data_IF_633025874105
#
_entry.id   IF_633025874105
#
_cell.length_a   1.000
_cell.length_b   1.000
_cell.length_c   1.000
_cell.angle_alpha   90.00
_cell.angle_beta   90.00
_cell.angle_gamma   90.00
#
_symmetry.space_group_name_H-M   'P 1'
#
loop_
_entity.id
_entity.type
_entity.pdbx_description
1 polymer ?
#
# COMPACT_ATOMS: atom_id res chain seq x y z
N UNK A 1 -26.01 5.88 -6.58
CA UNK A 1 -24.93 6.76 -5.83
C UNK A 1 -24.06 6.86 -7.04
N UNK A 2 -23.89 8.40 -7.42
CA UNK A 2 -22.36 8.25 -8.33
C UNK A 2 -20.79 8.11 -7.17
N UNK A 3 -20.03 7.55 -7.61
CA UNK A 3 -18.37 8.36 -7.60
C UNK A 3 -18.35 9.32 -7.29
N UNK A 4 -17.43 9.94 -5.78
CA UNK A 4 -17.41 11.50 -5.58
C UNK A 4 -16.18 11.70 -5.36
N UNK A 5 -15.59 12.00 -6.27
CA UNK A 5 -13.90 12.54 -6.21
C UNK A 5 -14.18 14.30 -5.55
N UNK A 6 -13.26 14.54 -4.73
CA UNK A 6 -13.02 15.26 -3.88
C UNK A 6 -11.49 16.09 -4.20
N UNK A 7 -11.25 16.88 -4.19
CA UNK A 7 -9.63 17.56 -3.80
C UNK A 7 -9.90 17.91 -2.35
N UNK A 8 -8.65 17.28 -2.11
CA UNK A 8 -8.09 17.08 -0.02
C UNK A 8 -7.07 18.34 -0.12
N UNK A 9 -7.27 18.80 1.09
CA UNK A 9 -5.85 19.36 1.28
C UNK A 9 -5.09 18.74 2.50
N UNK A 10 -4.05 18.39 2.53
CA UNK A 10 -2.69 18.22 3.10
C UNK A 10 -2.97 19.02 3.85
N UNK A 11 -1.76 18.98 4.99
CA UNK A 11 -1.67 19.94 6.32
C UNK A 11 0.16 18.94 6.62
N UNK A 12 0.26 20.13 7.11
CA UNK A 12 1.70 20.31 8.12
C UNK A 12 1.60 20.99 9.47
N UNK A 13 2.69 20.25 10.21
CA UNK A 13 2.55 21.20 11.54
C UNK A 13 3.69 22.15 11.67
N UNK A 14 2.75 23.52 12.40
CA UNK A 14 3.83 24.54 12.25
C UNK A 14 4.15 24.19 14.30
N UNK A 15 5.81 24.46 13.92
CA UNK A 15 6.10 24.34 15.85
C UNK A 15 5.60 25.78 16.40
N UNK A 16 6.16 26.98 15.43
CA UNK A 16 5.55 28.36 15.78
C UNK A 16 4.17 28.76 15.91
N UNK A 17 3.11 28.41 15.66
CA UNK A 17 1.76 28.29 16.29
C UNK A 17 1.43 27.30 16.92
N UNK A 18 1.95 26.22 17.08
CA UNK A 18 1.90 25.24 17.53
C UNK A 18 0.30 24.41 16.84
N UNK A 19 0.17 24.25 15.13
CA UNK A 19 -1.34 24.23 14.25
C UNK A 19 -0.65 23.40 13.31
N UNK A 20 -1.69 22.40 13.06
CA UNK A 20 -1.67 22.18 11.08
C UNK A 20 -2.48 23.12 10.39
N UNK A 21 -1.74 23.20 9.77
CA UNK A 21 -2.21 24.30 8.24
C UNK A 21 -1.72 23.89 7.21
N UNK A 22 -2.90 24.04 6.45
CA UNK A 22 -3.31 23.57 4.95
C UNK A 22 -2.49 23.66 3.80
N UNK A 23 -2.10 22.99 3.10
CA UNK A 23 -0.64 22.95 2.14
C UNK A 23 -0.01 22.08 2.39
N UNK A 24 0.89 22.57 0.55
CA UNK A 24 2.41 21.49 0.78
C UNK A 24 3.16 22.34 2.05
N UNK A 25 3.96 21.30 2.35
CA UNK A 25 5.20 22.02 3.46
C UNK A 25 5.79 23.13 2.74
N UNK A 26 6.08 24.22 3.26
CA UNK A 26 6.70 25.36 2.43
C UNK A 26 8.83 24.75 2.97
N UNK A 27 9.05 23.78 2.99
CA UNK A 27 10.08 23.06 3.00
C UNK A 27 10.25 22.87 1.61
N UNK A 28 10.67 23.74 0.69
CA UNK A 28 10.87 23.00 -0.53
C UNK A 28 12.23 22.68 -0.53
N UNK A 29 12.46 20.68 -0.86
CA UNK A 29 13.88 20.66 -0.60
C UNK A 29 14.38 21.25 -1.74
N UNK A 30 15.27 21.89 -2.06
CA UNK A 30 16.65 22.01 -3.04
C UNK A 30 16.84 21.18 -4.16
N UNK A 31 16.94 19.67 -3.43
CA UNK A 31 16.61 18.65 -4.53
C UNK A 31 15.57 18.05 -4.75
N UNK A 32 14.83 17.74 -5.67
CA UNK A 32 13.62 16.07 -5.60
C UNK A 32 14.00 15.18 -5.69
N UNK A 33 14.16 14.14 -5.11
CA UNK A 33 14.31 12.86 -4.66
C UNK A 33 14.56 12.24 -5.23
N UNK A 34 15.14 11.15 -6.24
CA UNK A 34 15.15 10.18 -6.82
C UNK A 34 14.76 8.81 -6.77
N UNK A 35 13.82 8.92 -5.64
CA UNK A 35 13.30 7.79 -5.25
C UNK A 35 12.63 7.83 -4.04
N UNK A 36 11.22 7.15 -4.00
CA UNK A 36 10.58 6.74 -2.76
C UNK A 36 10.24 5.59 -1.81
N UNK A 37 10.12 5.51 -0.67
CA UNK A 37 9.97 4.24 0.05
C UNK A 37 8.34 4.29 0.36
N UNK A 38 8.13 3.78 0.01
CA UNK A 38 6.67 3.01 0.24
C UNK A 38 5.94 1.99 1.32
N UNK A 39 5.36 2.30 2.70
CA UNK A 39 5.17 1.53 3.85
C UNK A 39 3.35 1.30 3.06
N UNK A 40 2.96 0.29 3.14
CA UNK A 40 1.14 0.06 3.35
C UNK A 40 1.22 -0.74 4.48
N UNK A 41 0.13 -0.37 5.43
CA UNK A 41 -0.16 -1.07 6.90
C UNK A 41 -1.48 -0.74 7.12
N UNK A 42 -2.37 -2.10 7.15
CA UNK A 42 -3.64 -1.87 7.96
C UNK A 42 -3.42 -2.17 9.28
N UNK A 43 -4.22 -0.86 10.28
CA UNK A 43 -3.86 -0.72 11.07
C UNK A 43 -4.98 -1.89 12.10
N UNK A 44 -5.63 -2.62 11.66
CA UNK A 44 -7.04 -3.18 12.07
C UNK A 44 -7.92 -2.26 13.11
N UNK A 45 -8.83 -1.48 12.53
CA UNK A 45 -9.73 -1.09 13.35
C UNK A 45 -10.67 -1.51 13.77
N UNK A 46 -10.75 -3.25 13.91
CA UNK A 46 -11.62 -3.72 14.79
C UNK A 46 -11.40 -4.19 16.08
N UNK A 47 -10.46 -3.81 16.22
CA UNK A 47 -8.92 -4.52 17.64
C UNK A 47 -9.14 -3.27 18.60
N UNK A 48 -9.37 -3.41 20.45
CA UNK A 48 -9.37 -2.83 21.36
C UNK A 48 -7.87 -1.61 21.04
N UNK A 49 -8.28 -0.75 22.02
CA UNK A 49 -7.03 0.01 22.08
C UNK A 49 -6.16 0.83 21.16
N UNK A 50 -7.01 1.24 19.98
CA UNK A 50 -6.90 1.81 18.85
C UNK A 50 -5.75 2.91 18.83
N UNK A 51 -5.59 4.06 19.92
CA UNK A 51 -4.43 4.95 20.04
C UNK A 51 -2.90 4.28 20.37
N UNK A 52 -3.16 3.25 21.46
CA UNK A 52 -2.10 2.75 21.65
C UNK A 52 -1.51 1.63 20.39
N UNK A 53 -2.21 1.10 19.87
CA UNK A 53 -1.67 0.40 18.33
C UNK A 53 -1.41 1.67 17.41
N UNK A 54 -1.78 2.60 17.23
CA UNK A 54 -1.40 3.48 16.19
C UNK A 54 -0.18 4.32 16.44
N UNK A 55 -0.13 4.26 17.72
CA UNK A 55 1.10 5.02 18.15
C UNK A 55 2.10 4.00 18.36
N UNK A 56 2.56 2.41 18.65
CA UNK A 56 3.01 1.76 18.70
C UNK A 56 3.65 1.30 16.85
N UNK A 57 2.63 1.34 16.20
CA UNK A 57 2.79 1.23 14.68
C UNK A 57 3.62 2.41 13.93
N UNK A 58 3.26 3.68 14.38
CA UNK A 58 4.52 4.74 13.81
C UNK A 58 5.56 5.04 14.44
N UNK A 59 5.57 4.45 15.78
CA UNK A 59 6.92 4.14 16.41
C UNK A 59 7.72 3.02 15.89
N UNK A 60 7.09 1.94 15.56
CA UNK A 60 7.66 0.86 14.83
C UNK A 60 8.54 1.35 13.50
N UNK A 61 7.66 2.06 13.30
CA UNK A 61 8.23 2.59 11.28
C UNK A 61 9.37 3.55 12.08
N UNK A 62 9.14 4.40 12.26
CA UNK A 62 10.16 5.07 13.00
C UNK A 62 11.03 4.65 13.24
N UNK A 63 11.66 3.79 14.01
CA UNK A 63 12.94 3.53 15.22
C UNK A 63 13.04 2.17 13.91
N UNK A 64 12.42 1.12 13.52
CA UNK A 64 12.35 -0.15 13.14
C UNK A 64 12.90 0.01 11.38
N UNK A 65 12.22 0.62 10.48
CA UNK A 65 12.21 0.82 9.51
C UNK A 65 12.55 1.92 8.98
N UNK A 66 12.42 2.94 9.11
CA UNK A 66 13.62 4.19 8.89
C UNK A 66 14.59 4.63 9.58
N UNK A 67 14.64 3.82 10.71
CA UNK A 67 16.06 4.01 12.31
C UNK A 67 16.24 5.23 12.54
N UNK A 68 15.55 6.17 12.47
CA UNK A 68 14.88 7.45 13.05
C UNK A 68 15.12 7.40 14.61
N UNK A 69 16.04 7.54 15.14
CA UNK A 69 16.46 7.03 16.68
C UNK A 69 15.80 8.13 17.51
N UNK A 70 15.45 9.07 16.94
CA UNK A 70 14.55 10.35 17.55
C UNK A 70 13.34 11.20 16.96
N UNK A 71 12.90 11.94 17.16
CA UNK A 71 11.83 12.75 16.88
C UNK A 71 12.81 13.98 16.07
N UNK A 72 14.21 14.11 16.07
CA UNK A 72 14.76 15.16 15.38
C UNK A 72 15.57 14.92 13.47
N UNK A 73 15.03 13.30 13.94
CA UNK A 73 16.29 12.26 12.62
C UNK A 73 15.29 12.53 11.48
N UNK A 74 15.28 13.44 10.57
CA UNK A 74 14.51 13.13 8.96
C UNK A 74 14.18 11.91 8.50
N UNK A 75 13.10 11.18 8.33
CA UNK A 75 13.49 9.63 7.57
C UNK A 75 14.04 10.17 5.88
N UNK A 76 14.74 8.77 5.36
CA UNK A 76 14.43 8.88 3.91
C UNK A 76 13.39 9.77 3.14
N UNK A 77 12.80 10.10 2.14
CA UNK A 77 11.97 10.17 1.46
C UNK A 77 10.67 9.09 1.15
N UNK A 78 9.88 9.25 1.75
CA UNK A 78 8.75 8.24 1.92
C UNK A 78 7.43 8.53 2.03
N UNK A 79 6.19 7.95 1.72
CA UNK A 79 4.96 7.35 2.04
C UNK A 79 4.63 6.67 2.67
N UNK A 80 4.15 6.93 4.09
CA UNK A 80 3.22 5.77 4.94
C UNK A 80 1.55 5.82 4.37
N UNK A 81 1.34 4.43 4.07
CA UNK A 81 0.11 4.56 3.75
C UNK A 81 -0.86 3.50 4.58
N UNK A 82 -1.41 3.96 5.83
CA UNK A 82 -2.24 3.56 6.68
C UNK A 82 -3.80 2.96 6.21
N UNK A 83 -4.18 2.37 6.61
CA UNK A 83 -5.78 1.37 6.38
C UNK A 83 -6.10 1.29 7.58
N UNK A 84 -7.64 0.93 7.86
CA UNK A 84 -7.99 0.81 8.97
C UNK A 84 -8.03 1.58 9.91
N UNK A 85 -7.92 3.30 9.90
CA UNK A 85 -7.52 3.69 10.98
C UNK A 85 -8.75 4.47 11.55
N UNK A 86 -9.05 4.17 12.48
CA UNK A 86 -10.33 4.63 13.54
C UNK A 86 -10.28 6.54 13.46
N UNK A 87 -11.92 6.73 13.61
CA UNK A 87 -12.03 8.28 13.48
C UNK A 87 -11.18 8.75 14.92
N UNK A 88 -11.83 7.83 15.87
CA UNK A 88 -11.49 8.21 17.50
C UNK A 88 -9.46 8.36 17.89
N UNK A 89 -9.43 7.37 17.20
CA UNK A 89 -7.29 7.14 17.27
C UNK A 89 -6.80 8.30 16.29
N UNK A 90 -7.52 8.97 15.25
CA UNK A 90 -6.38 10.35 14.60
C UNK A 90 -5.76 11.21 14.77
N UNK A 91 -6.00 11.60 16.23
CA UNK A 91 -5.17 12.36 16.86
C UNK A 91 -3.98 12.09 17.68
N UNK A 92 -3.76 10.59 17.06
CA UNK A 92 -3.00 10.30 17.62
C UNK A 92 -1.70 9.90 16.37
N UNK A 93 -2.28 9.93 15.48
CA UNK A 93 -1.25 10.47 14.31
C UNK A 93 -0.97 12.45 14.34
N UNK A 94 -1.97 12.92 14.42
CA UNK A 94 -1.79 14.48 14.92
C UNK A 94 -0.53 15.08 16.04
N UNK A 95 -0.73 14.50 17.20
CA UNK A 95 -0.22 14.64 17.86
C UNK A 95 1.62 13.70 17.96
N UNK A 96 1.63 12.68 17.12
CA UNK A 96 2.90 12.26 16.93
C UNK A 96 4.01 13.03 16.50
N UNK A 97 5.04 13.50 17.72
CA UNK A 97 5.83 14.38 17.40
C UNK A 97 7.40 14.18 16.18
N UNK A 98 7.05 12.99 15.67
CA UNK A 98 7.93 12.81 14.54
C UNK A 98 7.11 13.03 13.24
N UNK A 99 5.63 12.27 13.45
CA UNK A 99 5.05 13.11 12.33
C UNK A 99 4.86 14.44 12.34
N UNK A 100 4.71 15.30 13.14
CA UNK A 100 4.65 16.60 13.35
C UNK A 100 6.03 17.20 12.81
N UNK A 101 7.10 16.87 12.66
CA UNK A 101 8.54 17.15 12.55
C UNK A 101 8.35 17.19 10.64
N UNK A 102 8.17 16.09 10.77
CA UNK A 102 8.71 15.44 9.15
C UNK A 102 7.70 15.22 8.10
N UNK A 103 6.60 15.05 8.60
CA UNK A 103 5.28 14.38 7.65
C UNK A 103 4.67 15.38 7.18
N UNK A 104 3.69 15.80 6.20
CA UNK A 104 2.43 16.07 5.74
C UNK A 104 1.61 15.12 6.00
N UNK A 105 0.65 15.21 6.30
CA UNK A 105 -0.61 14.06 6.42
C UNK A 105 -1.97 14.50 5.55
N UNK A 106 -2.64 13.59 5.27
CA UNK A 106 -3.28 13.50 4.08
C UNK A 106 -4.61 12.35 4.02
N UNK A 107 -5.84 12.99 5.05
CA UNK A 107 -6.12 14.10 4.81
C UNK A 107 -6.04 14.57 6.44
N UNK A 108 -6.21 15.99 6.32
CA UNK A 108 -5.71 16.81 7.56
C UNK A 108 -6.82 16.15 8.91
N UNK A 109 -7.93 15.62 8.55
CA UNK A 109 -8.90 15.56 9.56
C UNK A 109 -9.92 14.58 8.93
N UNK A 110 -10.73 13.70 9.90
CA UNK A 110 -11.52 13.07 9.17
C UNK A 110 -12.61 13.14 8.40
N UNK A 111 -13.15 14.75 8.91
CA UNK A 111 -14.22 15.24 7.76
C UNK A 111 -14.16 14.90 5.92
N UNK A 112 -12.91 14.22 5.47
CA UNK A 112 -12.82 14.16 4.52
C UNK A 112 -12.74 12.67 4.23
N UNK A 113 -13.09 12.07 5.00
CA UNK A 113 -13.61 10.13 4.90
C UNK A 113 -15.25 10.53 4.04
N UNK A 114 -15.67 9.43 3.71
CA UNK A 114 -17.45 9.37 3.78
C UNK A 114 -18.08 9.67 4.79
N UNK A 115 -19.03 10.23 5.02
CA UNK A 115 -19.83 11.02 6.47
C UNK A 115 -20.12 9.79 7.24
N UNK A 116 -20.62 8.88 6.96
CA UNK A 116 -20.57 7.59 7.57
C UNK A 116 -19.34 6.59 8.38
N UNK A 117 -18.30 7.31 7.67
CA UNK A 117 -17.29 6.00 8.09
C UNK A 117 -16.66 6.49 9.71
N UNK A 118 -16.36 5.23 10.12
CA UNK A 118 -16.18 5.00 11.65
C UNK A 118 -14.27 5.02 11.33
N UNK A 119 -14.07 4.99 10.31
CA UNK A 119 -12.59 4.55 9.78
C UNK A 119 -11.99 4.57 8.45
N UNK A 120 -11.03 5.14 8.21
CA UNK A 120 -10.46 5.56 6.91
C UNK A 120 -8.99 5.03 6.96
N UNK A 121 -8.58 5.61 5.77
CA UNK A 121 -7.11 5.74 5.19
C UNK A 121 -6.51 6.91 4.90
N UNK A 122 -4.99 6.95 5.62
CA UNK A 122 -4.65 8.16 5.66
C UNK A 122 -3.18 8.14 5.41
N UNK A 123 -2.85 9.12 4.49
CA UNK A 123 -1.56 8.76 3.99
C UNK A 123 -0.44 10.57 4.39
N UNK A 124 0.40 9.49 5.09
CA UNK A 124 1.67 10.27 5.58
C UNK A 124 2.82 10.50 4.61
N UNK A 125 2.92 11.64 3.95
CA UNK A 125 3.97 12.37 3.25
C UNK A 125 5.24 12.81 3.69
N UNK A 126 6.52 12.50 3.52
CA UNK A 126 7.66 12.77 3.79
C UNK A 126 7.63 14.59 3.48
N UNK A 127 8.08 15.39 4.32
CA UNK A 127 7.58 16.60 3.89
C UNK A 127 9.34 17.40 2.88
N UNK A 128 10.40 15.84 2.88
CA UNK A 128 11.00 16.33 1.76
C UNK A 128 10.70 16.62 0.41
N UNK A 129 9.29 15.40 0.15
CA UNK A 129 8.61 15.16 -1.32
C UNK A 129 7.66 16.98 -1.87
N UNK A 130 7.68 16.92 -3.20
CA UNK A 130 7.30 18.29 -3.62
C UNK A 130 5.74 17.48 -4.11
N UNK A 131 4.16 17.19 -3.21
CA UNK A 131 3.23 17.23 -3.62
C UNK A 131 2.49 18.58 -4.72
N UNK A 132 2.25 18.14 -5.87
CA UNK A 132 0.99 18.37 -6.32
C UNK A 132 -0.28 18.90 -6.20
N UNK A 133 -0.91 17.65 -6.23
CA UNK A 133 -2.16 17.48 -6.27
C UNK A 133 -2.28 16.67 -5.07
N UNK A 134 -3.43 16.50 -4.09
CA UNK A 134 -4.21 15.35 -3.49
C UNK A 134 -5.62 15.25 -3.83
N UNK A 135 -6.41 14.10 -3.91
CA UNK A 135 -7.68 13.85 -4.04
C UNK A 135 -8.35 12.83 -3.35
N UNK A 136 -9.27 12.38 -2.97
CA UNK A 136 -9.99 11.28 -3.00
C UNK A 136 -11.37 10.75 -3.93
N UNK A 137 -11.51 9.61 -3.84
CA UNK A 137 -12.84 8.85 -4.70
C UNK A 137 -13.64 8.27 -3.90
N UNK A 138 -14.76 8.43 -3.06
CA UNK A 138 -15.61 8.22 -2.32
C UNK A 138 -16.14 6.87 -2.89
N UNK A 139 -16.31 5.62 -2.80
CA UNK A 139 -17.09 4.21 -4.08
C UNK A 139 -18.22 4.36 -3.37
N UNK A 140 -19.08 4.80 -4.24
CA UNK A 140 -20.43 4.65 -4.21
C UNK A 140 -20.60 3.37 -4.23
N UNK A 141 -20.29 2.55 -4.25
CA UNK A 141 -20.76 0.64 -4.61
C UNK A 141 -20.05 0.29 -3.01
N UNK A 142 -19.63 1.02 -2.60
CA UNK A 142 -18.54 0.75 -0.89
C UNK A 142 -20.11 0.27 -0.14
N UNK A 143 -19.80 -1.09 0.73
CA UNK A 143 -20.86 -1.41 2.20
C UNK A 143 -20.29 -0.69 3.30
N UNK A 144 -19.09 -0.88 3.44
CA UNK A 144 -18.06 -0.21 4.70
C UNK A 144 -17.45 0.93 4.81
N UNK A 145 -18.51 2.04 3.38
CA UNK A 145 -18.02 3.45 3.61
C UNK A 145 -16.25 4.12 2.67
N UNK A 146 -15.73 2.78 2.20
CA UNK A 146 -14.47 2.69 1.86
C UNK A 146 -14.30 3.96 0.70
N UNK A 147 -12.80 4.06 0.77
CA UNK A 147 -12.49 5.34 -0.53
C UNK A 147 -10.56 5.61 -0.75
N UNK A 148 -10.37 5.60 -1.59
CA UNK A 148 -8.95 6.10 -1.85
C UNK A 148 -8.88 7.54 -1.88
N UNK A 149 -7.30 7.76 -1.12
CA UNK A 149 -6.51 8.42 -1.74
C UNK A 149 -5.45 8.79 -2.49
N UNK A 150 -5.45 9.89 -3.31
CA UNK A 150 -3.96 10.11 -4.27
C UNK A 150 -3.43 11.46 -3.90
N UNK A 151 -2.16 11.03 -4.30
CA UNK A 151 -0.99 12.12 -4.09
C UNK A 151 -0.67 12.15 -5.39
N UNK A 152 -0.53 13.55 -5.53
CA UNK A 152 0.81 13.39 -7.16
C UNK A 152 1.96 14.21 -6.29
N UNK A 153 3.05 13.39 -6.82
CA UNK A 153 4.60 13.91 -6.28
C UNK A 153 5.63 14.03 -7.47
N UNK A 154 6.23 15.04 -7.65
CA UNK A 154 7.47 14.94 -8.04
C UNK A 154 8.82 14.62 -7.43
N UNK A 155 9.10 13.59 -8.32
CA UNK A 155 10.38 12.86 -8.27
C UNK A 155 11.53 13.61 -9.48
N UNK A 156 12.78 13.64 -9.34
CA UNK A 156 13.65 13.38 -10.24
C UNK A 156 13.80 11.87 -10.90
N UNK A 157 13.90 12.59 -12.22
CA UNK A 157 14.28 10.55 -12.88
C UNK A 157 15.51 10.82 -13.00
N UNK A 158 16.16 9.75 -12.86
CA UNK A 158 17.76 9.31 -13.47
C UNK A 158 17.68 8.80 -14.61
N UNK A 159 18.86 10.01 -14.99
CA UNK A 159 19.44 9.64 -16.18
C UNK A 159 20.01 7.84 -17.22
N UNK A 160 19.41 7.58 -17.91
CA UNK A 160 20.31 6.41 -18.42
C UNK A 160 21.45 6.20 -19.27
N UNK A 161 21.61 7.51 -18.99
CA UNK A 161 22.50 8.17 -20.36
C UNK A 161 24.12 8.17 -20.19
N UNK A 162 25.63 7.15 -20.23
CA UNK A 162 26.41 7.49 -19.24
C UNK A 162 27.09 9.22 -19.86
N UNK A 163 26.25 9.73 -21.11
CA UNK A 163 26.86 10.45 -21.68
C UNK A 163 26.13 12.24 -21.84
N UNK A 164 25.14 12.19 -21.18
CA UNK A 164 23.94 13.71 -20.44
C UNK A 164 24.58 14.16 -19.24
N UNK A 165 24.98 15.82 -19.74
CA UNK A 165 25.73 16.50 -18.39
C UNK A 165 24.30 16.47 -17.49
N UNK A 166 25.23 16.22 -16.02
CA UNK A 166 24.48 16.47 -14.95
C UNK A 166 23.18 17.05 -14.35
N UNK A 167 22.96 18.58 -15.60
CA UNK A 167 22.04 19.13 -15.16
C UNK A 167 21.19 19.45 -15.52
N UNK A 168 20.63 17.99 -16.62
CA UNK A 168 19.20 18.13 -17.22
C UNK A 168 18.55 16.78 -16.07
N UNK A 169 18.28 16.98 -14.99
CA UNK A 169 17.19 16.36 -14.20
C UNK A 169 15.52 16.30 -14.58
N UNK A 170 14.82 15.62 -15.39
CA UNK A 170 14.14 15.51 -15.51
C UNK A 170 12.68 15.37 -14.48
N UNK A 171 12.35 16.19 -14.32
CA UNK A 171 11.10 16.08 -13.13
C UNK A 171 10.04 15.34 -13.56
N UNK A 172 9.67 14.11 -13.10
CA UNK A 172 8.02 13.48 -13.48
C UNK A 172 7.27 14.18 -12.21
N UNK A 173 6.13 12.96 -13.12
CA UNK A 173 4.98 13.27 -11.65
C UNK A 173 4.12 11.70 -11.47
N UNK A 174 4.68 11.55 -10.65
CA UNK A 174 4.34 9.97 -9.70
C UNK A 174 2.86 10.43 -8.89
N UNK A 175 1.88 9.32 -8.84
CA UNK A 175 0.55 9.19 -8.63
C UNK A 175 0.69 8.19 -7.60
N UNK A 176 0.84 8.20 -6.24
CA UNK A 176 0.71 7.64 -4.84
C UNK A 176 -0.70 7.50 -4.79
N UNK A 177 -1.26 6.26 -4.68
CA UNK A 177 -2.79 5.92 -3.75
C UNK A 177 -2.99 5.02 -2.72
N UNK A 178 -3.49 5.01 -1.38
CA UNK A 178 -3.70 4.12 -0.74
C UNK A 178 -5.23 4.04 -0.74
N UNK A 179 -5.72 2.95 -0.35
CA UNK A 179 -6.88 2.58 -0.63
C UNK A 179 -7.14 1.36 0.56
N UNK A 180 -8.32 0.95 0.60
CA UNK A 180 -9.26 -0.26 1.57
C UNK A 180 -10.18 -0.50 0.88
N UNK A 181 -10.07 -1.78 0.22
CA UNK A 181 -11.26 -2.42 -0.77
C UNK A 181 -12.09 -2.98 0.71
N UNK A 182 -13.58 -3.50 -0.10
CA UNK A 182 -14.53 -4.13 0.38
C UNK A 182 -14.34 -5.67 1.08
N UNK A 183 -14.15 -6.00 2.48
CA UNK A 183 -13.60 -6.93 3.10
C UNK A 183 -14.45 -8.28 3.19
N UNK A 184 -15.61 -7.95 1.91
CA UNK A 184 -16.74 -9.34 2.18
C UNK A 184 -16.25 -10.60 1.34
N UNK A 185 -16.44 -11.94 0.97
CA UNK A 185 -16.29 -13.07 0.23
C UNK A 185 -16.85 -12.60 -0.89
N UNK A 186 -18.16 -11.87 -0.70
CA UNK A 186 -19.12 -11.92 -1.92
C UNK A 186 -19.05 -10.66 -2.63
N UNK A 187 -17.97 -9.42 -2.19
CA UNK A 187 -17.52 -8.43 -2.91
C UNK A 187 -16.68 -8.45 -3.97
N UNK A 188 -16.37 -9.83 -4.36
CA UNK A 188 -15.42 -9.50 -5.42
C UNK A 188 -15.88 -8.85 -6.72
N UNK A 189 -16.95 -8.79 -6.81
CA UNK A 189 -17.13 -7.75 -7.89
C UNK A 189 -17.41 -6.24 -7.72
N UNK A 190 -17.65 -6.21 -6.22
CA UNK A 190 -17.38 -4.92 -5.51
C UNK A 190 -15.73 -3.85 -5.79
N UNK A 191 -14.86 -4.92 -5.40
CA UNK A 191 -13.53 -4.69 -5.53
C UNK A 191 -13.09 -4.51 -6.65
N UNK A 192 -13.96 -5.49 -7.46
CA UNK A 192 -13.25 -5.27 -9.30
C UNK A 192 -13.23 -3.70 -9.66
N UNK A 193 -14.89 -3.06 -9.34
CA UNK A 193 -15.46 -2.06 -9.80
C UNK A 193 -14.50 -0.68 -8.67
N UNK A 194 -14.04 -0.63 -7.50
CA UNK A 194 -13.43 0.05 -6.95
C UNK A 194 -11.63 -0.07 -6.95
N UNK A 195 -11.50 -1.53 -7.52
CA UNK A 195 -10.31 -1.07 -7.65
C UNK A 195 -9.43 -0.24 -9.59
N UNK A 196 -10.87 -0.60 -10.60
CA UNK A 196 -11.02 -0.36 -11.71
C UNK A 196 -10.93 1.34 -11.57
N UNK A 197 -11.62 2.36 -10.62
CA UNK A 197 -11.76 3.81 -10.22
C UNK A 197 -10.12 4.08 -9.45
N UNK A 198 -9.61 3.38 -8.96
CA UNK A 198 -8.36 3.31 -8.92
C UNK A 198 -7.31 3.56 -9.73
N UNK A 199 -7.06 2.07 -10.89
CA UNK A 199 -6.52 2.09 -11.83
C UNK A 199 -7.29 3.20 -12.82
N UNK A 200 -8.05 3.85 -13.25
CA UNK A 200 -8.16 4.86 -14.07
C UNK A 200 -8.17 6.24 -13.42
N UNK A 201 -7.59 5.93 -12.24
CA UNK A 201 -7.08 7.14 -11.71
C UNK A 201 -5.53 7.44 -11.85
N UNK A 202 -5.14 5.98 -11.99
CA UNK A 202 -3.76 5.98 -11.83
C UNK A 202 -2.79 6.20 -13.31
N UNK A 203 -3.89 5.75 -14.26
CA UNK A 203 -3.28 5.46 -15.42
C UNK A 203 -4.00 6.80 -16.60
N UNK A 204 -4.29 7.96 -15.65
CA UNK A 204 -4.30 9.19 -15.95
C UNK A 204 -3.38 10.24 -17.06
N UNK A 205 -3.46 10.77 -18.00
CA UNK A 205 -2.59 11.28 -18.78
C UNK A 205 -1.58 12.60 -17.96
N UNK A 206 -0.62 12.45 -18.19
CA UNK A 206 0.89 13.56 -17.78
C UNK A 206 0.90 12.75 -16.33
N UNK A 207 0.58 11.96 -16.28
CA UNK A 207 1.29 10.99 -15.09
C UNK A 207 2.64 10.14 -15.40
N UNK A 208 3.78 9.90 -15.30
CA UNK A 208 5.10 9.42 -15.72
C UNK A 208 4.62 7.71 -14.94
N UNK A 209 3.84 7.58 -13.85
CA UNK A 209 3.51 6.18 -13.32
C UNK A 209 2.66 6.58 -11.84
N UNK A 210 2.05 5.35 -11.57
CA UNK A 210 1.66 5.14 -10.26
C UNK A 210 1.70 3.77 -9.45
N UNK A 211 1.54 4.18 -8.67
CA UNK A 211 1.68 2.82 -7.07
C UNK A 211 0.06 3.09 -6.18
N UNK A 212 -0.32 2.25 -6.21
CA UNK A 212 -1.36 1.63 -5.31
C UNK A 212 -1.03 0.98 -3.86
N UNK A 213 -0.83 1.41 -2.67
CA UNK A 213 -0.75 0.41 -1.68
C UNK A 213 -2.14 0.63 -0.64
N UNK A 214 -2.35 -0.71 0.00
CA UNK A 214 -3.54 -1.11 1.01
C UNK A 214 -4.11 -2.64 1.05
N UNK A 215 -5.11 -2.81 1.60
CA UNK A 215 -5.52 -3.64 1.94
C UNK A 215 -6.81 -3.92 0.55
N UNK A 216 -6.35 -5.08 0.00
CA UNK A 216 -7.61 -5.30 -1.03
C UNK A 216 -8.16 -6.23 -0.82
N UNK A 217 -8.37 -6.47 0.34
CA UNK A 217 -9.35 -7.56 1.23
C UNK A 217 -9.50 -8.97 -0.23
N UNK A 218 -8.11 -9.39 -0.88
CA UNK A 218 -8.91 -10.28 -1.91
C UNK A 218 -9.01 -11.75 -0.81
N UNK A 219 -9.67 -12.04 -0.59
CA UNK A 219 -9.96 -13.13 0.18
C UNK A 219 -11.05 -14.48 -0.84
N UNK A 220 -11.49 -13.83 -2.02
CA UNK A 220 -11.97 -14.92 -2.91
C UNK A 220 -11.36 -15.59 -3.73
N UNK A 221 -11.47 -16.87 -4.53
CA UNK A 221 -10.99 -17.15 -5.67
C UNK A 221 -10.87 -16.25 -7.13
N UNK A 222 -12.01 -15.99 -7.00
CA UNK A 222 -12.22 -14.36 -7.99
C UNK A 222 -11.70 -13.34 -8.02
N UNK A 223 -10.80 -13.14 -6.89
CA UNK A 223 -10.07 -12.44 -6.34
C UNK A 223 -8.66 -12.06 -7.40
N UNK A 224 -8.06 -13.86 -7.53
CA UNK A 224 -6.71 -13.73 -8.46
C UNK A 224 -6.24 -13.28 -9.62
N UNK A 225 -7.34 -12.94 -10.81
CA UNK A 225 -7.17 -12.01 -11.27
C UNK A 225 -7.12 -10.33 -10.98
N UNK A 226 -7.73 -9.91 -10.13
CA UNK A 226 -8.04 -8.62 -9.54
C UNK A 226 -6.97 -7.67 -10.09
N UNK A 227 -6.43 -7.86 -9.70
CA UNK A 227 -5.10 -6.72 -10.36
C UNK A 227 -4.92 -6.30 -11.51
N UNK A 228 -5.03 -7.71 -12.52
CA UNK A 228 -4.36 -7.99 -13.89
C UNK A 228 -5.70 -7.04 -15.33
N UNK A 229 -7.19 -7.59 -14.30
CA UNK A 229 -8.26 -7.20 -15.22
C UNK A 229 -8.12 -5.77 -15.06
N UNK A 230 -8.07 -5.22 -14.29
CA UNK A 230 -7.80 -3.59 -14.20
C UNK A 230 -6.40 -3.13 -15.29
N UNK A 231 -5.39 -3.57 -15.40
CA UNK A 231 -4.54 -3.00 -16.30
C UNK A 231 -3.49 -2.53 -15.35
N UNK A 232 -3.25 -3.16 -14.02
CA UNK A 232 -2.39 -3.24 -13.00
C UNK A 232 -1.43 -3.98 -12.55
N UNK A 233 -0.23 -4.45 -12.25
CA UNK A 233 0.73 -4.94 -12.26
C UNK A 233 1.28 -5.34 -10.65
N UNK A 234 1.24 -6.84 -10.10
CA UNK A 234 1.50 -6.73 -8.38
C UNK A 234 2.79 -6.66 -8.49
N UNK A 235 3.44 -5.64 -7.73
CA UNK A 235 4.92 -5.84 -7.13
C UNK A 235 5.51 -7.04 -6.51
N UNK A 236 4.57 -7.70 -6.00
CA UNK A 236 4.92 -9.33 -5.53
C UNK A 236 5.45 -10.17 -6.76
N UNK A 237 6.97 -10.81 -6.80
CA UNK A 237 7.09 -11.80 -7.85
C UNK A 237 7.08 -13.50 -7.18
N UNK A 238 7.14 -13.39 -5.55
CA UNK A 238 7.76 -14.38 -5.10
C UNK A 238 6.05 -15.76 -4.96
N UNK A 239 6.02 -17.04 -4.25
CA UNK A 239 5.12 -17.24 -4.08
C UNK A 239 3.71 -16.78 -3.17
N UNK A 240 2.96 -17.16 -3.51
CA UNK A 240 1.75 -16.94 -2.70
C UNK A 240 1.36 -16.97 -1.21
N UNK A 241 2.25 -18.26 -0.93
CA UNK A 241 2.34 -18.45 0.72
C UNK A 241 3.39 -16.95 1.13
N UNK A 242 4.47 -17.17 0.77
CA UNK A 242 5.68 -16.15 0.81
C UNK A 242 5.05 -14.85 0.77
N UNK A 243 3.86 -14.17 0.33
CA UNK A 243 3.35 -13.16 -0.04
C UNK A 243 1.82 -13.11 1.03
N UNK A 244 1.53 -13.76 1.77
CA UNK A 244 0.97 -13.84 3.07
C UNK A 244 0.79 -12.70 3.89
N UNK A 245 0.00 -11.67 4.05
CA UNK A 245 -0.17 -10.92 4.75
C UNK A 245 -0.75 -10.32 6.10
N UNK A 246 -2.12 -11.69 5.96
CA UNK A 246 -2.68 -11.83 6.65
C UNK A 246 -2.87 -13.26 7.72
N UNK A 247 -3.82 -13.76 8.37
CA UNK A 247 -3.98 -14.67 9.36
C UNK A 247 -3.24 -15.68 10.55
N UNK A 248 -1.75 -14.87 10.73
CA UNK A 248 -1.00 -15.29 11.26
C UNK A 248 -0.57 -14.53 12.72
N UNK A 249 -1.48 -13.19 12.84
CA UNK A 249 -1.24 -12.36 14.06
C UNK A 249 -2.10 -11.57 14.60
N UNK A 250 -3.14 -12.14 15.32
CA UNK A 250 -3.10 -14.19 15.71
C UNK A 250 -3.76 -15.06 14.90
N UNK A 251 -3.13 -16.23 15.27
CA UNK A 251 -3.66 -17.46 13.93
C UNK A 251 -5.10 -16.96 14.02
N UNK A 252 -5.73 -16.63 12.69
CA UNK A 252 -6.83 -17.21 12.33
C UNK A 252 -6.95 -18.78 11.81
N UNK A 253 -8.83 -18.59 12.45
CA UNK A 253 -9.12 -20.11 12.29
C UNK A 253 -9.63 -19.82 10.37
N UNK A 254 -9.61 -18.97 9.64
CA UNK A 254 -9.84 -18.60 8.16
C UNK A 254 -8.18 -18.91 7.54
N UNK A 255 -8.55 -19.39 6.66
CA UNK A 255 -7.06 -19.82 5.14
C UNK A 255 -6.37 -18.38 5.46
N UNK A 256 -5.31 -18.01 5.64
CA UNK A 256 -4.18 -17.00 5.73
C UNK A 256 -4.32 -16.63 4.03
N UNK A 257 -4.00 -15.17 4.21
CA UNK A 257 -3.94 -14.84 2.91
C UNK A 257 -3.44 -13.52 2.29
N UNK A 258 -3.07 -13.10 0.90
CA UNK A 258 -2.51 -12.06 0.56
C UNK A 258 -3.21 -11.29 0.42
N UNK A 259 -3.69 -9.82 1.70
CA UNK A 259 -4.79 -9.28 1.81
C UNK A 259 -4.37 -7.58 1.50
N UNK A 260 -3.12 -7.69 1.80
CA UNK A 260 -2.55 -6.88 1.46
C UNK A 260 -1.14 -6.49 0.03
N UNK A 261 -1.20 -5.46 -0.50
CA UNK A 261 -0.73 -5.35 -1.70
C UNK A 261 -0.34 -4.32 -1.77
N UNK A 262 0.78 -3.98 -2.90
CA UNK A 262 1.48 -2.91 -3.72
C UNK A 262 1.68 -3.16 -4.95
N UNK A 263 0.63 -2.28 -5.95
CA UNK A 263 0.52 -2.46 -7.15
C UNK A 263 0.87 -1.35 -8.11
N UNK A 264 1.13 -1.94 -9.19
CA UNK A 264 1.67 -0.49 -10.11
C UNK A 264 1.22 -0.06 -11.40
N UNK A 265 1.20 1.00 -12.18
CA UNK A 265 0.97 0.98 -13.86
C UNK A 265 2.48 0.68 -14.47
N UNK A 266 2.03 -0.32 -14.57
CA UNK A 266 3.64 -0.95 -15.70
C UNK A 266 3.75 0.19 -17.15
N UNK A 267 4.82 0.29 -16.69
CA UNK A 267 5.55 1.52 -17.60
C UNK A 267 7.12 1.67 -17.63
N UNK A 268 7.84 2.05 -18.99
CA UNK A 268 8.93 2.04 -19.11
C UNK A 268 9.83 3.25 -18.15
N UNK A 269 10.89 2.86 -17.55
CA UNK A 269 11.36 3.57 -16.91
C UNK A 269 10.45 3.71 -15.48
N UNK A 270 9.39 3.03 -15.14
CA UNK A 270 9.38 3.30 -14.09
C UNK A 270 9.31 1.42 -13.04
N UNK A 271 10.04 2.10 -11.85
CA UNK A 271 10.63 -0.05 -11.54
C UNK A 271 10.38 0.33 -9.92
N UNK A 272 9.73 -0.45 -9.26
CA UNK A 272 8.82 -1.10 -8.04
C UNK A 272 9.94 -2.37 -7.26
N UNK A 273 10.39 -2.36 -6.20
CA UNK A 273 11.49 -3.31 -5.85
C UNK A 273 9.98 -4.35 -5.40
N UNK A 274 10.34 -5.52 -5.19
CA UNK A 274 9.69 -7.06 -4.52
C UNK A 274 9.20 -6.30 -3.42
N UNK A 275 8.46 -6.12 -2.41
CA UNK A 275 7.56 -5.65 -1.34
C UNK A 275 8.21 -6.57 -0.55
N UNK A 276 8.71 -5.95 0.97
CA UNK A 276 9.29 -6.59 1.80
C UNK A 276 8.10 -6.76 2.84
N UNK A 277 7.91 -7.77 3.43
CA UNK A 277 6.56 -7.85 5.00
C UNK A 277 7.36 -7.32 6.08
N UNK A 278 7.06 -6.54 6.78
CA UNK A 278 7.80 -5.84 7.99
C UNK A 278 6.35 -5.96 8.62
N UNK A 279 6.53 -5.65 10.19
CA UNK A 279 6.00 -6.21 11.43
C UNK A 279 5.39 -7.21 11.76
N UNK A 280 6.17 -8.48 10.93
CA UNK A 280 6.16 -9.30 11.46
C UNK A 280 6.46 -10.06 12.87
N UNK A 281 5.39 -10.30 13.50
CA UNK A 281 5.28 -10.49 15.07
C UNK A 281 5.65 -9.60 15.94
N UNK A 282 5.09 -8.11 15.36
CA UNK A 282 5.61 -7.03 16.12
C UNK A 282 3.96 -6.88 17.30
N UNK A 283 4.46 -7.14 18.29
CA UNK A 283 3.56 -6.47 19.58
C UNK A 283 4.09 -5.22 20.41
N UNK A 284 3.00 -4.70 21.03
CA UNK A 284 2.98 -3.61 22.07
C UNK A 284 2.22 -3.62 23.44
N UNK A 285 2.88 -2.85 23.98
CA UNK A 285 2.29 -3.15 25.95
C UNK A 285 3.65 -3.79 26.63
N UNK A 286 3.65 -3.94 28.27
CA UNK A 286 4.12 -4.70 29.48
C UNK A 286 3.94 -6.34 28.93
N UNK A 287 5.07 -6.56 29.18
CA UNK A 287 6.03 -8.00 28.94
C UNK A 287 4.61 -9.00 29.37
N UNK A 288 3.77 -9.16 30.06
CA UNK A 288 2.11 -9.59 30.78
C UNK A 288 1.27 -9.58 30.41
N UNK A 289 1.56 -8.69 29.14
CA UNK A 289 0.03 -8.40 28.59
C UNK A 289 0.30 -7.61 26.76
N UNK A 290 1.03 -8.45 25.97
CA UNK A 290 1.54 -8.25 24.89
C UNK A 290 0.26 -8.39 24.24
N UNK A 291 0.22 -7.04 23.37
CA UNK A 291 -1.18 -7.48 22.11
C UNK A 291 -0.23 -7.17 21.14
N UNK A 292 -0.47 -7.75 19.61
CA UNK A 292 -0.17 -7.70 18.57
C UNK A 292 -0.52 -5.99 17.56
N UNK A 293 0.05 -5.15 17.39
CA UNK A 293 0.51 -3.95 16.66
C UNK A 293 -1.31 -4.14 15.39
N UNK A 294 -1.07 -5.02 15.34
CA UNK A 294 -2.07 -5.58 13.77
C UNK A 294 -2.46 -6.41 13.47
N UNK A 295 -3.12 -7.35 13.35
CA UNK A 295 -3.41 -8.56 12.97
C UNK A 295 -2.99 -8.96 11.25
N UNK A 296 -2.61 -8.04 10.31
CA UNK A 296 -1.99 -7.59 8.87
C UNK A 296 -0.58 -7.60 9.21
N UNK A 297 0.82 -7.68 8.21
CA UNK A 297 1.42 -7.67 8.31
C UNK A 297 1.94 -6.12 7.13
N UNK A 298 2.97 -5.57 7.69
CA UNK A 298 2.93 -4.44 6.76
C UNK A 298 3.83 -4.82 5.06
N UNK A 299 3.67 -3.92 4.74
CA UNK A 299 4.43 -3.84 3.32
C UNK A 299 5.58 -3.00 3.30
N UNK A 300 6.78 -3.29 2.89
CA UNK A 300 7.83 -2.33 2.45
C UNK A 300 8.41 -1.97 1.37
N UNK A 301 8.08 -0.93 0.37
CA UNK A 301 9.35 -1.12 -1.37
C UNK A 301 9.50 0.00 -1.45
N UNK A 302 10.26 0.53 -2.37
CA UNK A 302 11.39 0.96 -2.99
C UNK A 302 10.69 1.75 -4.86
N UNK A 303 10.00 2.68 -4.97
CA UNK A 303 10.22 3.39 -6.05
C UNK A 303 10.90 4.35 -6.84
N UNK A 304 11.12 3.94 -7.59
CA UNK A 304 12.38 4.87 -8.27
C UNK A 304 11.60 4.77 -10.14
N UNK A 305 12.13 6.42 -10.71
CA UNK A 305 11.82 6.76 -12.39
C UNK A 305 13.70 6.64 -12.71
N UNK A 306 13.47 6.04 -13.81
CA UNK A 306 14.40 6.05 -14.80
C UNK A 306 14.16 6.33 -16.27
N UNK A 307 14.92 8.02 -16.49
CA UNK A 307 14.39 8.28 -18.14
C UNK A 307 15.26 7.68 -19.26
N UNK A 308 15.06 7.41 -19.89
CA UNK A 308 16.16 7.05 -21.58
C UNK A 308 16.11 8.59 -22.49
N UNK A 309 17.15 8.97 -22.50
CA UNK A 309 17.10 10.07 -23.46
C UNK A 309 16.27 9.98 -24.51
N UNK A 310 16.46 8.80 -25.40
CA UNK A 310 16.08 8.45 -26.63
C UNK A 310 14.45 8.45 -26.75
N UNK A 311 13.91 8.87 -25.63
CA UNK A 311 12.30 8.26 -25.52
C UNK A 311 11.35 9.73 -25.84
N UNK A 312 12.11 10.79 -26.13
CA UNK A 312 11.30 11.99 -26.23
C UNK A 312 10.90 12.47 -27.72
N UNK A 313 10.83 11.71 -28.64
CA UNK A 313 10.53 12.04 -29.74
C UNK A 313 8.99 10.78 -30.15
N UNK A 314 9.12 9.61 -29.45
CA UNK A 314 8.09 8.73 -29.85
C UNK A 314 6.46 8.68 -29.08
N UNK A 315 6.42 9.31 -27.80
CA UNK A 315 5.39 9.25 -27.33
C UNK A 315 3.75 9.64 -27.77
N UNK A 316 3.87 10.58 -29.04
CA UNK A 316 3.08 11.03 -29.52
C UNK A 316 2.39 10.14 -30.38
N UNK A 317 2.46 9.02 -30.83
CA UNK A 317 1.46 7.90 -31.10
C UNK A 317 2.28 6.72 -31.26
N UNK A 318 1.43 5.55 -30.29
CA UNK A 318 1.51 4.55 -30.59
C UNK A 318 0.27 3.63 -29.52
N UNK A 319 -0.15 2.65 -30.40
CA UNK A 319 -1.33 1.93 -29.67
C UNK A 319 -0.93 1.10 -28.81
N UNK A 320 -1.94 0.81 -27.55
CA UNK A 320 -1.63 0.50 -26.55
C UNK A 320 -1.51 -1.07 -26.36
N UNK A 321 -1.36 -1.81 -27.48
CA UNK A 321 -1.67 -3.12 -27.57
C UNK A 321 -0.28 -3.88 -27.83
N UNK A 322 0.76 -3.36 -28.10
CA UNK A 322 2.06 -3.51 -28.19
C UNK A 322 3.05 -3.72 -27.25
N UNK A 323 3.11 -2.77 -26.47
CA UNK A 323 3.84 -2.76 -25.32
C UNK A 323 3.83 -3.47 -24.45
N UNK A 324 2.69 -4.16 -24.17
CA UNK A 324 2.46 -5.11 -23.06
C UNK A 324 3.46 -6.04 -23.37
N UNK A 325 3.38 -6.64 -25.07
CA UNK A 325 4.36 -7.91 -24.98
C UNK A 325 5.42 -8.12 -25.19
N UNK A 326 6.26 -6.77 -25.25
CA UNK A 326 7.69 -6.59 -25.50
C UNK A 326 8.57 -6.52 -23.59
N UNK A 327 7.34 -5.88 -22.69
CA UNK A 327 7.99 -6.11 -21.39
C UNK A 327 7.53 -7.32 -20.59
N UNK A 328 6.54 -8.24 -21.26
CA UNK A 328 6.34 -9.73 -20.63
C UNK A 328 7.59 -10.15 -20.92
N UNK A 329 8.27 -10.23 -22.37
CA UNK A 329 9.48 -10.72 -22.85
C UNK A 329 10.70 -10.36 -21.96
N UNK A 330 10.96 -9.55 -21.80
CA UNK A 330 12.18 -8.87 -20.70
C UNK A 330 11.86 -9.46 -19.46
N UNK A 331 10.69 -9.46 -19.18
CA UNK A 331 10.84 -10.10 -17.43
C UNK A 331 11.00 -11.55 -17.63
N UNK A 332 10.68 -12.42 -18.74
CA UNK A 332 11.29 -13.94 -19.26
C UNK A 332 12.82 -13.92 -19.77
N UNK A 333 13.64 -12.40 -19.62
CA UNK A 333 14.82 -13.09 -20.41
C UNK A 333 15.68 -12.65 -19.31
N UNK A 334 15.31 -11.81 -18.48
CA UNK A 334 15.96 -11.39 -16.83
C UNK A 334 16.26 -12.98 -16.08
N UNK A 335 15.21 -13.45 -15.90
CA UNK A 335 14.50 -14.56 -14.97
C UNK A 335 16.08 -16.14 -16.21
N UNK A 336 16.00 -15.70 -17.55
CA UNK A 336 16.87 -17.21 -18.08
C UNK A 336 18.31 -17.31 -18.45
N UNK A 337 18.99 -15.79 -17.93
CA UNK A 337 20.58 -15.46 -17.74
C UNK A 337 21.18 -16.07 -16.60
N UNK A 338 20.35 -16.17 -15.71
CA UNK A 338 20.73 -17.07 -14.25
C UNK A 338 21.20 -18.05 -13.84
N UNK A 339 20.38 -19.29 -15.09
CA UNK A 339 20.59 -20.82 -15.23
C UNK A 339 22.12 -21.30 -15.43
N UNK A 340 23.28 -21.27 -14.41
CA UNK A 340 24.08 -22.16 -14.72
C UNK A 340 23.97 -23.36 -14.56
N UNK A 341 24.45 -24.56 -15.06
CA UNK A 341 24.04 -26.01 -14.96
C UNK A 341 24.92 -26.28 -13.79
N UNK A 342 23.49 -26.68 -12.90
CA UNK A 342 23.92 -27.34 -11.42
C UNK A 342 23.86 -29.06 -11.94
N UNK A 343 24.65 -30.07 -11.82
CA UNK A 343 25.02 -31.45 -12.20
C UNK A 343 23.92 -32.28 -10.98
N UNK A 344 23.14 -33.02 -11.39
CA UNK A 344 22.26 -33.36 -10.86
C UNK A 344 22.34 -34.62 -9.63
N UNK A 345 22.25 -34.15 -8.74
CA UNK A 345 22.14 -35.25 -7.38
C UNK A 345 20.54 -35.61 -6.85
N UNK A 346 20.27 -36.92 -7.24
CA UNK A 346 18.86 -36.93 -6.88
C UNK A 346 18.84 -37.44 -5.62
N UNK A 347 17.85 -36.98 -4.19
CA UNK A 347 18.16 -37.69 -3.07
C UNK A 347 16.76 -38.82 -3.31
N UNK A 348 17.04 -39.67 -1.94
CA UNK A 348 15.96 -41.24 -2.10
C UNK A 348 14.70 -40.57 -2.02
N UNK A 349 13.95 -41.63 -2.37
CA UNK A 349 12.56 -41.84 -2.50
C UNK A 349 12.28 -42.40 -0.51
N UNK A 350 11.94 -41.89 0.56
CA UNK A 350 11.04 -42.14 1.40
C UNK A 350 9.46 -42.76 1.41
N UNK A 351 9.42 -43.82 1.53
CA UNK A 351 8.16 -44.48 1.28
C UNK A 351 7.25 -44.14 2.79
N UNK A 352 6.98 -43.63 3.06
CA UNK A 352 5.23 -43.72 4.14
C UNK A 352 3.90 -43.73 3.50
N UNK A 353 3.73 -44.46 3.39
CA UNK A 353 2.12 -45.27 3.52
C UNK A 353 1.68 -44.86 5.02
N UNK A 354 0.40 -44.02 5.24
CA UNK A 354 -0.37 -43.80 6.21
C UNK A 354 -1.80 -44.28 5.67
N UNK A 355 -2.87 -45.36 6.46
CA UNK A 355 -3.55 -46.18 5.98
C UNK A 355 -4.92 -45.13 6.34
N UNK A 356 -5.72 -45.14 5.70
CA UNK A 356 -7.39 -44.19 5.86
C UNK A 356 -7.73 -45.30 6.55
N UNK A 357 -8.58 -44.88 7.66
CA UNK A 357 -9.86 -45.18 8.02
C UNK A 357 -10.92 -44.04 8.31
N UNK A 358 -12.44 -44.93 7.27
CA UNK A 358 -13.63 -43.38 7.53
C UNK A 358 -14.18 -43.50 8.72
N UNK A 359 -14.41 -42.94 9.28
CA UNK A 359 -15.27 -42.03 10.46
C UNK A 359 -16.72 -41.06 10.01
N UNK A 360 -18.00 -41.08 10.44
CA UNK A 360 -18.54 -40.71 10.77
C UNK A 360 -18.70 -39.23 10.47
N UNK A 361 -19.59 -38.66 9.68
CA UNK A 361 -20.13 -37.11 9.62
C UNK A 361 -21.19 -36.80 11.13
N UNK A 362 -21.09 -35.89 12.02
CA UNK A 362 -21.29 -35.10 12.51
C UNK A 362 -21.55 -33.52 12.41
N UNK A 363 -23.08 -33.72 11.51
CA UNK A 363 -23.40 -32.21 11.03
C UNK A 363 -23.18 -31.06 12.48
N UNK A 364 -22.51 -30.21 12.93
CA UNK A 364 -22.57 -28.83 13.63
C UNK A 364 -22.01 -27.66 12.37
N UNK A 365 -23.13 -26.84 11.35
CA UNK A 365 -23.08 -25.52 11.13
C UNK A 365 -23.57 -24.66 11.94
N UNK A 366 -22.44 -23.82 11.93
CA UNK A 366 -22.55 -22.76 12.64
C UNK A 366 -21.39 -21.58 12.37
N UNK A 367 -22.03 -20.46 11.11
CA UNK A 367 -21.21 -19.76 10.23
C UNK A 367 -20.65 -18.80 11.52
N UNK A 368 -19.12 -18.41 11.27
CA UNK A 368 -18.80 -17.81 12.21
C UNK A 368 -18.81 -16.30 11.73
N UNK A 369 -19.49 -15.77 10.42
CA UNK A 369 -19.49 -14.72 9.92
C UNK A 369 -20.73 -13.83 10.87
N UNK A 370 -21.30 -14.80 11.43
CA UNK A 370 -22.89 -13.62 11.67
C UNK A 370 -22.31 -13.16 12.79
N UNK A 371 -21.46 -13.49 13.65
CA UNK A 371 -21.00 -12.70 14.41
C UNK A 371 -20.11 -10.61 14.65
N UNK A 372 -19.66 -10.82 13.34
CA UNK A 372 -18.78 -9.38 13.50
C UNK A 372 -20.20 -8.76 12.64
N UNK A 373 -21.35 -8.79 12.33
CA UNK A 373 -22.64 -8.38 11.74
C UNK A 373 -23.65 -7.72 13.05
N UNK A 374 -23.22 -8.16 14.05
CA UNK A 374 -24.12 -8.27 15.13
C UNK A 374 -23.64 -7.20 16.08
N UNK A 375 -22.74 -6.39 16.11
CA UNK A 375 -22.92 -5.03 16.64
C UNK A 375 -23.07 -3.49 15.90
N UNK A 376 -23.75 -4.33 14.80
CA UNK A 376 -24.83 -2.67 13.98
C UNK A 376 -25.86 -2.13 14.68
N UNK A 377 -26.55 -2.97 15.70
CA UNK A 377 -27.94 -2.87 15.80
C UNK A 377 -28.38 -2.31 17.57
N UNK A 378 -27.30 -1.34 17.91
CA UNK A 378 -27.98 -1.51 19.33
C UNK A 378 -27.00 0.26 19.38
N UNK A 379 -28.04 1.70 19.31
CA UNK A 379 -28.30 2.88 19.60
C UNK A 379 -26.83 3.94 19.13
#
# INVERSE_FOLDING_TARGET
MTDTHRDIQPAYYTPESKQWLPGPSQDRAQHMPSFIRVVSWNIDCMRPEPDLRLHAALSYIQHQVFKCRTNRRCPDPCAILLQGVLATAFDTILNNKWVQNFFVVIPSTTDAWPKLAKYGTVTLLARSICITKSTSIHFSCSESQHHAIFVDIKLSGLLATAQAPPSSESLVTLRIANTHLDPLPHGATIREKQLKLVADALLQDGLFGGVVGGDFNAVSPNDSALVESVGLWDAWSGDDEGGFTWGYQPRSPLTPGRLDKLVYVPRPGFFIDTPKKIAVGKKYGKLTRRRWISDHYALLTKVQCVYFASDASDYETSDHGHVQQGLREQRNTETRSLDHPLVSHSPPRSKYIIPLHPGTISRSRRKPWKRLLRMKSSR
#
